data_IF_087916936058
#
_entry.id   IF_087916936058
#
_cell.length_a   1.000
_cell.length_b   1.000
_cell.length_c   1.000
_cell.angle_alpha   90.00
_cell.angle_beta   90.00
_cell.angle_gamma   90.00
#
_symmetry.space_group_name_H-M   'P 1'
#
loop_
_entity.id
_entity.type
_entity.pdbx_description
1 polymer ?
#
# COMPACT_ATOMS: atom_id res chain seq x y z
N UNK A 1 3.33 -12.12 -13.58
CA UNK A 1 3.06 -10.65 -14.20
C UNK A 1 3.53 -9.95 -12.64
N UNK A 2 5.01 -9.88 -12.31
CA UNK A 2 5.05 -8.75 -11.11
C UNK A 2 3.87 -7.23 -10.85
N UNK A 3 3.16 -7.20 -9.99
CA UNK A 3 2.30 -6.35 -9.71
C UNK A 3 3.77 -5.63 -8.41
N UNK A 4 4.39 -5.34 -9.27
CA UNK A 4 4.86 -3.74 -8.31
C UNK A 4 4.35 -2.84 -7.91
N UNK A 5 3.68 -2.69 -7.00
CA UNK A 5 2.96 -1.97 -5.77
C UNK A 5 4.35 -0.52 -6.34
N UNK A 6 3.58 0.36 -6.40
CA UNK A 6 4.79 1.35 -7.01
C UNK A 6 4.96 2.18 -5.20
N UNK A 7 6.15 2.60 -4.69
CA UNK A 7 6.85 3.03 -3.53
C UNK A 7 5.76 3.67 -2.56
N UNK A 8 5.31 3.60 -1.71
CA UNK A 8 4.33 4.42 -0.73
C UNK A 8 4.82 5.84 -0.81
N UNK A 9 5.99 6.35 -0.70
CA UNK A 9 6.45 7.47 -0.53
C UNK A 9 6.11 8.34 -1.85
N UNK A 10 6.20 7.68 -2.61
CA UNK A 10 5.81 8.35 -4.36
C UNK A 10 4.23 8.59 -4.38
N UNK A 11 3.37 7.69 -3.64
CA UNK A 11 1.68 7.80 -3.26
C UNK A 11 1.59 9.28 -2.50
N UNK A 12 0.75 10.05 -3.29
CA UNK A 12 -0.35 11.27 -2.73
C UNK A 12 -0.97 10.24 -2.09
N UNK A 13 -1.43 11.28 -0.84
CA UNK A 13 -2.81 10.64 0.32
C UNK A 13 -4.09 10.12 -0.74
N UNK A 14 -4.16 10.35 -1.90
CA UNK A 14 -5.25 10.45 -2.02
C UNK A 14 -4.98 9.02 -2.85
N UNK A 15 -4.09 8.78 -3.55
CA UNK A 15 -3.50 7.51 -4.51
C UNK A 15 -3.39 6.34 -3.37
N UNK A 16 -2.93 6.57 -2.58
CA UNK A 16 -2.54 5.73 -1.05
C UNK A 16 -4.42 5.31 -0.25
N UNK A 17 -5.14 5.61 -0.38
CA UNK A 17 -6.74 5.07 -0.44
C UNK A 17 -7.23 4.75 -1.54
N UNK A 18 -6.42 5.07 -2.47
CA UNK A 18 -7.04 4.37 -3.31
C UNK A 18 -6.36 2.44 -3.46
N UNK A 19 -5.42 2.51 -3.60
CA UNK A 19 -4.67 1.44 -3.07
C UNK A 19 -5.11 0.26 -1.66
N UNK A 20 -5.57 0.96 -1.20
CA UNK A 20 -6.19 0.92 0.11
C UNK A 20 -7.51 -0.02 -0.59
N UNK A 21 -8.09 0.44 -1.13
CA UNK A 21 -9.86 0.26 -1.67
C UNK A 21 -9.94 -0.64 -2.70
N UNK A 22 -8.79 -0.59 -3.76
CA UNK A 22 -8.72 -1.15 -4.85
C UNK A 22 -7.94 -3.15 -4.13
N UNK A 23 -7.23 -2.91 -3.40
CA UNK A 23 -6.63 -4.12 -2.85
C UNK A 23 -6.89 -4.66 -1.61
N UNK A 24 -6.67 -5.69 -1.21
CA UNK A 24 -7.49 -6.24 0.01
C UNK A 24 -5.87 -5.87 1.03
N UNK A 25 -5.99 -5.75 2.21
CA UNK A 25 -5.20 -5.21 3.15
C UNK A 25 -3.86 -6.60 3.19
N UNK A 26 -4.54 -7.67 3.05
CA UNK A 26 -3.26 -9.26 3.24
C UNK A 26 -2.56 -9.08 1.67
N UNK A 27 -2.91 -8.82 0.73
CA UNK A 27 -2.47 -8.52 -0.45
C UNK A 27 -1.32 -7.29 -0.37
N UNK A 28 -1.62 -6.21 0.45
CA UNK A 28 -0.72 -5.02 1.08
C UNK A 28 0.21 -5.56 1.84
N UNK A 29 -0.12 -6.38 2.97
CA UNK A 29 0.73 -6.87 3.68
C UNK A 29 1.89 -7.55 3.25
N UNK A 30 1.36 -8.28 2.14
CA UNK A 30 2.33 -9.18 1.11
C UNK A 30 3.46 -8.41 0.35
N UNK A 31 2.83 -7.55 0.17
CA UNK A 31 3.54 -6.24 -0.74
C UNK A 31 4.49 -5.31 -0.34
N UNK A 32 4.23 -4.88 0.68
CA UNK A 32 4.78 -3.86 1.53
C UNK A 32 5.62 -4.32 2.67
N UNK A 33 6.06 -2.95 3.32
CA UNK A 33 6.82 -3.58 4.82
C UNK A 33 6.08 -2.18 5.88
N UNK A 34 6.35 -2.82 7.00
CA UNK A 34 5.76 -2.59 7.76
C UNK A 34 5.37 -1.03 8.01
N UNK A 35 6.69 -0.16 7.81
CA UNK A 35 6.84 0.97 7.64
C UNK A 35 6.36 1.74 6.71
N UNK A 36 5.98 1.14 4.80
CA UNK A 36 5.78 1.48 3.98
C UNK A 36 3.79 1.35 3.98
N UNK A 37 3.38 -0.05 5.07
CA UNK A 37 1.82 -0.27 5.31
C UNK A 37 1.42 1.33 6.74
N UNK A 38 2.22 1.46 7.18
CA UNK A 38 1.96 2.51 7.94
C UNK A 38 1.65 4.09 7.13
N UNK A 39 2.53 4.19 6.88
CA UNK A 39 2.49 5.44 5.41
C UNK A 39 1.06 5.40 4.61
N UNK A 40 0.74 3.79 4.36
CA UNK A 40 -0.56 3.75 3.73
C UNK A 40 -1.55 3.81 4.26
N UNK A 41 -1.25 4.21 5.82
CA UNK A 41 -2.39 4.36 7.17
C UNK A 41 -3.25 3.01 7.38
N UNK A 42 -2.59 1.43 6.64
CA UNK A 42 -3.04 0.58 7.09
C UNK A 42 -2.21 -0.03 8.49
N UNK A 43 -3.32 0.15 9.17
CA UNK A 43 -2.57 -0.66 10.45
C UNK A 43 -2.43 -2.00 10.86
N UNK A 44 -1.30 -2.09 11.35
CA UNK A 44 -0.66 -3.29 11.16
C UNK A 44 -1.25 -4.47 12.21
#
# INVERSE_FOLDING_TARGET
>A
MCHCFASVDDLTAEERAAVRDEHSLDELRAAYSETELDELGVAV
#
